data_IF_881313286955
#
_entry.id   IF_881313286955
#
_cell.length_a   1.000
_cell.length_b   1.000
_cell.length_c   1.000
_cell.angle_alpha   90.00
_cell.angle_beta   90.00
_cell.angle_gamma   90.00
#
_symmetry.space_group_name_H-M   'P 1'
#
loop_
_entity.id
_entity.type
_entity.pdbx_description
1 polymer ?
#
# COMPACT_ATOMS: atom_id res chain seq x y z
N UNK A 1 1.08 3.61 -17.09
CA UNK A 1 1.06 2.83 -15.81
C UNK A 1 -0.23 2.86 -15.30
N UNK A 2 -1.39 4.03 -15.13
CA UNK A 2 -2.71 4.42 -14.33
C UNK A 2 -3.49 3.36 -15.35
N UNK A 3 -3.60 3.59 -16.43
CA UNK A 3 -4.26 2.64 -17.85
C UNK A 3 -4.57 1.46 -17.20
N UNK A 4 -3.11 0.85 -17.39
CA UNK A 4 -2.71 -0.63 -17.02
C UNK A 4 -3.24 -0.72 -15.71
N UNK A 5 -3.01 -0.22 -14.07
CA UNK A 5 -3.34 -0.44 -13.14
C UNK A 5 -4.96 -0.23 -12.73
N UNK A 6 -5.56 0.55 -13.47
CA UNK A 6 -7.63 0.53 -13.58
C UNK A 6 -7.39 -0.68 -14.10
N UNK A 7 -7.37 -0.79 -15.28
CA UNK A 7 -7.46 -2.06 -16.15
C UNK A 7 -7.60 -3.46 -15.18
N UNK A 8 -6.37 -3.93 -14.41
CA UNK A 8 -6.28 -4.97 -13.49
C UNK A 8 -6.88 -4.53 -11.70
N UNK A 9 -6.85 -3.39 -11.39
CA UNK A 9 -7.64 -3.64 -10.46
C UNK A 9 -9.30 -4.14 -10.15
N UNK A 10 -9.06 -4.99 -8.88
CA UNK A 10 -10.20 -5.79 -8.59
C UNK A 10 -10.11 -7.39 -9.29
N UNK A 11 -9.41 -7.39 -9.98
CA UNK A 11 -9.01 -8.59 -11.31
C UNK A 11 -7.48 -9.63 -10.12
N UNK A 12 -7.16 -10.80 -10.28
CA UNK A 12 -7.14 -11.74 -10.24
C UNK A 12 -5.36 -11.34 -10.09
N UNK A 13 -5.00 -10.26 -11.46
CA UNK A 13 -3.64 -9.67 -11.55
C UNK A 13 -3.55 -8.47 -11.14
N UNK A 14 -4.20 -8.08 -10.24
CA UNK A 14 -4.15 -6.81 -9.46
C UNK A 14 -2.60 -6.81 -8.55
N UNK A 15 -1.66 -7.99 -8.68
CA UNK A 15 -0.35 -7.24 -7.85
C UNK A 15 0.25 -6.80 -9.15
N UNK A 16 1.03 -5.80 -9.29
CA UNK A 16 1.68 -5.19 -9.94
C UNK A 16 3.29 -4.84 -9.31
N UNK A 17 4.40 -5.61 -9.87
CA UNK A 17 5.62 -5.32 -9.64
C UNK A 17 6.23 -4.19 -10.70
N UNK A 18 6.24 -3.09 -10.36
CA UNK A 18 7.34 -2.14 -10.87
C UNK A 18 8.42 -2.24 -10.71
N UNK A 19 9.36 -3.12 -11.75
CA UNK A 19 10.92 -2.93 -11.64
C UNK A 19 11.52 -1.91 -12.13
N UNK A 20 12.40 -1.01 -11.68
CA UNK A 20 12.78 0.42 -12.50
C UNK A 20 14.44 0.35 -11.93
N UNK A 21 15.32 0.51 -12.65
CA UNK A 21 16.66 1.03 -12.39
C UNK A 21 16.05 2.35 -10.52
N UNK A 22 17.62 2.17 -9.92
CA UNK A 22 17.70 3.08 -9.04
C UNK A 22 17.53 4.29 -9.89
N UNK A 23 16.81 5.72 -9.12
CA UNK A 23 16.51 7.16 -9.64
C UNK A 23 15.96 7.11 -11.26
N UNK A 24 15.14 6.05 -11.21
CA UNK A 24 13.86 6.33 -12.32
C UNK A 24 12.40 6.43 -12.23
N UNK A 25 12.34 7.48 -11.04
CA UNK A 25 11.12 8.14 -10.88
C UNK A 25 10.00 6.48 -9.81
N UNK A 26 10.70 5.42 -9.14
CA UNK A 26 9.63 5.17 -8.70
C UNK A 26 8.86 5.42 -7.75
N UNK A 27 9.73 6.39 -6.78
CA UNK A 27 8.97 6.78 -5.30
C UNK A 27 7.79 8.23 -5.99
N UNK A 28 8.32 8.86 -7.06
CA UNK A 28 7.63 9.59 -7.82
C UNK A 28 5.84 8.81 -8.54
N UNK A 29 6.37 7.40 -9.48
CA UNK A 29 5.09 6.82 -9.51
C UNK A 29 4.44 6.39 -8.31
N UNK A 30 4.54 6.18 -7.49
CA UNK A 30 4.12 5.90 -5.64
C UNK A 30 3.41 6.60 -5.49
N UNK A 31 3.69 7.90 -5.71
CA UNK A 31 3.15 9.18 -5.06
C UNK A 31 1.94 9.58 -5.94
N UNK A 32 2.26 9.48 -7.40
CA UNK A 32 1.28 9.36 -8.59
C UNK A 32 0.26 8.70 -8.80
N UNK A 33 0.23 7.26 -7.71
CA UNK A 33 -0.47 6.07 -7.78
C UNK A 33 -1.16 6.60 -6.41
N UNK A 34 -0.88 7.04 -5.45
CA UNK A 34 -1.33 7.41 -4.01
C UNK A 34 -2.24 9.05 -4.56
N UNK A 35 -1.81 9.60 -5.36
CA UNK A 35 -2.52 11.29 -5.62
C UNK A 35 -3.61 10.71 -6.54
N UNK A 36 -3.28 9.80 -7.53
CA UNK A 36 -4.31 9.45 -7.86
C UNK A 36 -5.82 8.16 -7.16
N UNK A 37 -5.48 8.05 -6.58
CA UNK A 37 -6.38 6.48 -5.69
C UNK A 37 -6.97 6.60 -4.80
N UNK A 38 -6.40 7.87 -3.84
CA UNK A 38 -6.67 8.10 -2.52
C UNK A 38 -7.74 8.89 -2.70
N UNK A 39 -9.14 8.70 -1.56
CA UNK A 39 -10.32 9.14 -1.50
C UNK A 39 -10.15 11.17 -1.14
N UNK A 40 -8.46 10.57 -0.04
CA UNK A 40 -8.11 11.70 0.51
C UNK A 40 -8.03 12.76 0.10
N UNK A 41 -7.39 12.63 -1.26
CA UNK A 41 -7.00 13.72 -2.37
C UNK A 41 -8.26 14.40 -3.13
N UNK A 42 -7.98 15.46 -3.33
CA UNK A 42 -8.66 16.29 -4.53
C UNK A 42 -7.14 16.36 -5.65
N UNK A 43 -7.40 15.69 -6.36
CA UNK A 43 -6.48 15.72 -7.54
C UNK A 43 -7.10 15.67 -8.87
N UNK A 44 -7.82 15.87 -9.26
CA UNK A 44 -8.42 15.89 -10.34
C UNK A 44 -7.45 16.89 -11.71
N UNK A 45 -7.57 18.21 -11.21
CA UNK A 45 -6.34 19.06 -12.29
C UNK A 45 -5.62 18.56 -11.77
N UNK A 46 -4.70 17.66 -10.73
CA UNK A 46 -3.12 17.37 -11.08
C UNK A 46 -3.23 16.45 -12.45
N UNK A 47 -4.66 15.70 -12.87
CA UNK A 47 -4.34 14.71 -13.74
C UNK A 47 -5.08 15.32 -15.25
N UNK A 48 -5.74 16.19 -15.31
CA UNK A 48 -6.44 16.89 -16.01
C UNK A 48 -5.73 16.81 -17.35
N UNK A 49 -4.48 17.28 -17.86
CA UNK A 49 -3.78 17.42 -18.92
C UNK A 49 -3.08 15.88 -19.26
N UNK A 50 -3.49 15.09 -18.38
CA UNK A 50 -2.41 13.70 -18.81
C UNK A 50 -2.93 12.80 -19.34
N UNK A 51 -3.04 12.05 -20.57
CA UNK A 51 -3.53 11.10 -21.28
C UNK A 51 -4.36 10.30 -20.58
N UNK A 52 -4.14 9.87 -19.42
CA UNK A 52 -5.42 9.19 -18.10
C UNK A 52 -6.55 9.62 -18.19
N UNK A 53 -6.74 11.25 -18.17
CA UNK A 53 -7.84 11.74 -17.94
C UNK A 53 -8.89 11.87 -19.27
N UNK A 54 -8.48 11.13 -20.65
CA UNK A 54 -8.73 10.85 -21.78
C UNK A 54 -9.65 9.53 -21.26
N UNK A 55 -9.15 8.83 -20.69
CA UNK A 55 -9.21 7.38 -20.75
C UNK A 55 -11.37 7.38 -20.00
N UNK A 56 -12.44 6.11 -20.21
CA UNK A 56 -13.15 6.40 -20.00
C UNK A 56 -13.57 5.93 -18.75
N UNK A 57 -12.57 4.76 -17.94
CA UNK A 57 -12.41 4.70 -16.52
C UNK A 57 -11.36 5.42 -15.43
N UNK A 58 -11.30 6.75 -16.01
CA UNK A 58 -10.83 7.71 -15.17
C UNK A 58 -11.34 8.47 -13.81
N UNK A 59 -12.76 8.93 -14.45
CA UNK A 59 -13.61 9.55 -13.02
C UNK A 59 -13.79 7.59 -11.99
N UNK A 60 -13.83 6.96 -12.33
CA UNK A 60 -14.22 5.59 -11.61
C UNK A 60 -13.43 5.18 -10.93
N UNK A 61 -11.92 5.37 -11.17
CA UNK A 61 -10.81 5.40 -10.33
C UNK A 61 -10.35 6.46 -9.36
N UNK A 62 -10.44 7.46 -10.15
CA UNK A 62 -9.99 8.70 -9.65
C UNK A 62 -10.46 9.20 -7.88
N UNK A 63 -9.55 9.15 -7.21
CA UNK A 63 -9.80 9.38 -5.79
C UNK A 63 -11.05 8.27 -5.48
N UNK A 64 -11.20 6.87 -5.17
CA UNK A 64 -12.03 6.49 -5.00
C UNK A 64 -11.77 5.39 -3.97
N UNK A 65 -10.28 5.23 -3.56
CA UNK A 65 -9.71 4.07 -2.47
C UNK A 65 -9.65 4.58 -1.22
N UNK A 66 -9.63 3.77 -0.44
CA UNK A 66 -8.43 4.12 0.68
C UNK A 66 -7.42 2.93 0.60
N UNK A 67 -6.34 4.14 0.23
CA UNK A 67 -4.56 3.92 -0.40
C UNK A 67 -3.99 3.97 1.28
N UNK A 68 -3.22 2.68 1.22
CA UNK A 68 -2.12 2.56 2.11
C UNK A 68 -0.85 2.64 1.83
N UNK A 69 0.02 4.05 1.83
CA UNK A 69 0.94 4.08 1.13
C UNK A 69 2.28 3.42 2.15
N UNK A 70 3.34 2.70 1.93
CA UNK A 70 4.18 2.62 2.99
C UNK A 70 5.59 2.33 2.21
N UNK A 71 6.23 3.61 2.49
CA UNK A 71 7.92 3.88 2.31
C UNK A 71 8.77 2.93 3.11
N UNK A 72 9.35 1.90 3.13
CA UNK A 72 10.07 1.09 3.91
C UNK A 72 11.28 1.51 4.17
N UNK A 73 11.99 2.36 2.99
CA UNK A 73 13.32 2.94 3.74
C UNK A 73 12.95 4.31 4.79
N UNK A 74 12.01 4.83 5.02
CA UNK A 74 11.30 5.56 5.70
C UNK A 74 11.06 5.29 6.85
N UNK A 75 10.48 4.13 7.29
CA UNK A 75 10.63 3.56 8.37
C UNK A 75 11.54 3.13 9.30
N UNK A 76 12.60 2.70 8.75
CA UNK A 76 14.16 2.67 9.20
C UNK A 76 14.60 3.52 10.22
N UNK A 77 14.55 4.92 10.30
CA UNK A 77 14.86 5.70 11.19
C UNK A 77 13.99 6.17 12.31
N UNK A 78 12.97 6.01 12.47
CA UNK A 78 12.01 6.24 13.63
C UNK A 78 11.58 5.02 14.17
N UNK A 79 11.85 4.10 13.44
CA UNK A 79 11.78 2.35 14.02
C UNK A 79 12.66 2.52 15.48
N UNK A 80 14.26 2.61 15.27
CA UNK A 80 14.81 2.94 15.97
C UNK A 80 16.12 1.90 15.74
N UNK A 81 16.06 0.81 14.53
CA UNK A 81 16.69 0.01 14.20
C UNK A 81 16.06 -0.89 13.15
N UNK A 82 16.60 -2.02 12.48
CA UNK A 82 16.07 -2.79 11.50
C UNK A 82 15.10 -3.91 12.10
N UNK A 83 15.51 -3.98 13.30
CA UNK A 83 14.81 -5.17 14.23
C UNK A 83 13.46 -4.88 14.84
N UNK A 84 12.79 -3.31 14.84
CA UNK A 84 12.15 -2.43 14.95
C UNK A 84 11.04 -1.92 14.02
N UNK A 85 11.57 -2.21 12.64
CA UNK A 85 10.91 -1.67 11.97
C UNK A 85 9.10 -2.69 11.67
N UNK A 86 9.24 -4.21 11.29
CA UNK A 86 8.31 -4.24 11.32
C UNK A 86 7.25 -4.22 12.44
N UNK A 87 7.19 -4.09 13.45
CA UNK A 87 6.24 -4.03 14.69
C UNK A 87 5.95 -2.15 14.34
N UNK A 88 6.71 -1.17 13.74
CA UNK A 88 6.49 0.39 13.61
C UNK A 88 5.54 0.24 12.53
N UNK A 89 6.03 -0.46 11.15
CA UNK A 89 5.20 -0.46 9.83
C UNK A 89 3.42 -1.23 10.81
N UNK A 90 3.62 -1.70 11.42
CA UNK A 90 2.22 -2.65 11.83
C UNK A 90 1.45 -1.71 12.85
N UNK A 91 2.01 -1.38 13.94
CA UNK A 91 1.63 -0.27 14.80
C UNK A 91 1.03 0.93 14.41
N UNK A 92 2.11 1.77 12.90
CA UNK A 92 1.82 3.14 12.90
C UNK A 92 0.94 2.79 12.05
N UNK A 93 0.49 1.61 11.27
CA UNK A 93 -0.66 1.44 9.98
C UNK A 93 -1.57 1.35 10.63
N UNK A 94 -2.07 0.20 11.78
CA UNK A 94 -2.83 0.25 12.44
C UNK A 94 -3.60 1.46 13.23
N UNK A 95 -2.36 2.08 13.92
CA UNK A 95 -3.23 3.57 14.64
C UNK A 95 -3.26 4.86 13.69
N UNK A 96 -3.33 4.54 12.33
CA UNK A 96 -4.08 5.52 11.22
C UNK A 96 -5.13 4.83 10.97
N UNK A 97 -5.49 3.85 10.50
CA UNK A 97 -6.10 3.27 10.28
C UNK A 97 -7.37 2.94 11.47
N UNK A 98 -6.95 3.32 12.99
CA UNK A 98 -8.34 3.22 14.04
C UNK A 98 -8.44 4.89 14.03
N UNK A 99 -8.26 5.65 13.22
CA UNK A 99 -8.47 7.12 13.23
C UNK A 99 -9.57 6.97 12.34
N UNK A 100 -9.77 6.38 11.11
CA UNK A 100 -10.87 6.26 10.12
C UNK A 100 -11.59 5.49 10.44
N UNK A 101 -11.42 4.34 11.31
CA UNK A 101 -12.55 3.20 11.44
C UNK A 101 -12.44 2.88 13.23
N UNK A 102 -12.71 4.08 13.95
CA UNK A 102 -12.48 3.77 15.45
C UNK A 102 -13.34 2.75 15.64
N UNK A 103 -14.42 2.24 14.87
CA UNK A 103 -16.06 1.92 16.00
C UNK A 103 -15.50 0.38 15.05
N UNK A 104 -14.56 0.03 14.31
CA UNK A 104 -14.65 -1.56 13.88
C UNK A 104 -13.19 -1.92 14.48
N UNK A 105 -12.10 -1.05 14.67
CA UNK A 105 -10.92 -1.28 15.03
C UNK A 105 -10.61 -1.31 16.52
N UNK A 106 -10.52 -2.17 17.72
CA UNK A 106 -10.28 -2.05 19.03
C UNK A 106 -8.98 -1.71 19.79
N UNK A 107 -8.46 -0.91 20.58
CA UNK A 107 -7.20 -0.42 21.17
C UNK A 107 -6.07 -1.55 20.75
N UNK A 108 -6.45 -2.85 21.05
CA UNK A 108 -5.76 -4.08 21.42
C UNK A 108 -5.42 -4.50 20.19
N UNK A 109 -5.44 -4.65 19.27
CA UNK A 109 -5.21 -4.54 17.25
C UNK A 109 -3.58 -4.49 17.37
N UNK A 110 -3.38 -5.41 16.74
CA UNK A 110 -1.75 -5.57 16.39
C UNK A 110 -1.29 -6.37 15.30
N UNK A 111 -2.60 -7.24 14.84
CA UNK A 111 -2.45 -8.00 13.35
C UNK A 111 -2.93 -6.99 12.75
N UNK A 112 -1.90 -6.72 11.28
CA UNK A 112 -2.64 -5.91 10.45
C UNK A 112 -3.33 -6.30 9.10
N UNK A 113 -2.75 -7.69 8.82
CA UNK A 113 -4.01 -8.20 8.09
C UNK A 113 -5.34 -8.49 8.70
N UNK A 114 -5.10 -8.91 10.32
CA UNK A 114 -6.77 -8.76 10.87
C UNK A 114 -7.53 -7.72 11.01
N UNK A 115 -6.59 -6.58 11.03
CA UNK A 115 -7.05 -5.11 10.98
C UNK A 115 -8.08 -4.64 9.55
N UNK A 116 -7.36 -5.34 8.81
CA UNK A 116 -7.68 -4.97 7.30
C UNK A 116 -8.87 -5.44 6.78
N UNK A 117 -8.98 -7.11 7.53
CA UNK A 117 -9.96 -8.26 7.26
C UNK A 117 -11.41 -7.77 7.92
N UNK A 118 -11.23 -7.18 9.36
CA UNK A 118 -12.53 -6.54 10.13
C UNK A 118 -13.13 -5.45 9.15
N UNK A 119 -12.06 -4.29 8.51
CA UNK A 119 -12.57 -3.01 7.83
C UNK A 119 -13.74 -3.81 6.47
N UNK A 120 -12.58 -4.58 6.29
CA UNK A 120 -13.47 -4.86 5.04
C UNK A 120 -14.88 -5.59 5.08
N UNK A 121 -15.03 -6.29 6.18
CA UNK A 121 -15.80 -7.12 6.71
C UNK A 121 -17.20 -6.67 7.08
N UNK A 122 -16.45 -5.37 7.48
CA UNK A 122 -17.92 -4.38 8.51
C UNK A 122 -18.22 -3.40 7.12
N UNK A 123 -17.33 -2.86 6.59
CA UNK A 123 -17.62 -1.57 5.60
C UNK A 123 -17.53 -2.10 3.61
N UNK A 124 -17.05 -3.42 3.42
CA UNK A 124 -17.48 -4.00 2.32
C UNK A 124 -16.25 -3.02 1.56
N UNK A 125 -15.67 -2.46 2.21
CA UNK A 125 -14.51 -1.26 1.47
C UNK A 125 -13.23 -2.22 0.67
N UNK A 126 -12.71 -1.91 -0.23
CA UNK A 126 -11.20 -2.53 -0.84
C UNK A 126 -10.15 -1.32 -0.67
N UNK A 127 -8.96 -1.40 -0.24
CA UNK A 127 -7.70 -0.97 -0.13
C UNK A 127 -6.89 -1.21 -1.71
N UNK A 128 -6.01 0.07 -2.20
CA UNK A 128 -5.11 -0.12 -3.05
C UNK A 128 -4.41 0.14 -2.06
N UNK A 129 -3.53 -0.63 -1.69
CA UNK A 129 -1.54 -1.42 -1.22
C UNK A 129 -0.79 -0.46 -1.99
N UNK A 130 0.31 0.55 -1.49
CA UNK A 130 1.45 0.65 -2.08
C UNK A 130 3.20 0.49 -1.76
N UNK A 131 3.83 -0.28 -2.00
CA UNK A 131 4.66 -0.08 -0.90
C UNK A 131 6.11 0.38 -1.97
N UNK A 132 6.70 1.22 -1.87
CA UNK A 132 7.92 1.79 -1.90
C UNK A 132 9.16 1.27 -1.33
N UNK A 133 10.38 1.17 -1.82
CA UNK A 133 11.81 0.76 -1.01
C UNK A 133 11.07 -0.70 -0.31
N UNK A 134 10.77 -1.93 -1.23
CA UNK A 134 9.85 -2.79 -0.04
C UNK A 134 11.14 -3.92 0.16
N UNK A 135 12.27 -3.57 -1.01
CA UNK A 135 13.70 -4.49 -0.97
C UNK A 135 14.44 -4.27 0.32
N UNK A 136 14.36 -3.31 1.11
CA UNK A 136 15.60 -2.35 1.21
C UNK A 136 15.89 -3.50 2.92
N UNK A 137 14.47 -3.79 3.47
CA UNK A 137 14.89 -4.78 4.39
C UNK A 137 15.30 -6.37 3.99
N UNK A 138 15.42 -6.69 2.97
CA UNK A 138 15.99 -7.87 2.48
C UNK A 138 17.54 -8.02 1.67
N UNK A 139 17.87 -6.34 1.27
CA UNK A 139 19.22 -5.95 0.82
C UNK A 139 19.61 -5.85 2.30
N UNK A 140 19.54 -4.73 3.07
CA UNK A 140 20.43 -4.15 3.79
C UNK A 140 20.31 -4.85 5.64
N UNK A 141 19.38 -6.38 5.20
CA UNK A 141 19.51 -7.40 6.25
C UNK A 141 19.52 -8.87 6.02
N UNK A 142 20.70 -8.80 4.93
CA UNK A 142 21.20 -9.77 4.32
C UNK A 142 21.88 -10.59 5.64
N UNK A 143 22.07 -10.01 6.73
CA UNK A 143 23.05 -11.03 7.90
C UNK A 143 21.41 -11.32 8.73
N UNK A 144 20.47 -11.16 8.88
CA UNK A 144 19.50 -11.04 9.82
C UNK A 144 18.21 -12.33 8.96
N UNK A 145 17.92 -13.40 8.71
CA UNK A 145 17.07 -13.95 7.90
C UNK A 145 16.12 -13.83 8.70
N UNK A 146 16.12 -13.81 9.81
CA UNK A 146 14.87 -14.23 10.93
C UNK A 146 13.44 -12.79 10.29
N UNK A 147 14.51 -11.55 10.71
CA UNK A 147 13.73 -10.37 9.88
C UNK A 147 13.28 -10.55 8.81
N UNK A 148 13.96 -10.80 7.93
CA UNK A 148 13.65 -10.94 6.29
C UNK A 148 12.46 -12.20 5.78
N UNK A 149 12.27 -13.63 6.99
CA UNK A 149 11.58 -14.46 7.19
C UNK A 149 10.62 -13.70 7.48
N UNK A 150 10.39 -13.37 8.43
CA UNK A 150 8.98 -12.08 9.36
C UNK A 150 8.53 -10.86 8.45
N UNK A 151 9.48 -10.59 7.77
CA UNK A 151 9.11 -9.51 6.74
C UNK A 151 7.84 -9.38 5.52
N UNK A 152 8.56 -10.97 5.08
CA UNK A 152 7.79 -11.64 3.68
C UNK A 152 6.79 -11.95 4.16
N UNK A 153 6.72 -12.72 5.21
CA UNK A 153 5.63 -13.50 6.11
C UNK A 153 4.38 -12.22 5.99
N UNK A 154 4.87 -11.32 6.83
CA UNK A 154 4.21 -10.36 6.60
C UNK A 154 3.07 -9.32 5.58
N UNK A 155 4.16 -9.14 4.83
CA UNK A 155 3.86 -8.98 3.42
C UNK A 155 3.07 -9.90 2.86
N UNK A 156 2.98 -11.39 2.52
CA UNK A 156 2.22 -12.09 2.32
C UNK A 156 1.28 -12.29 2.80
N UNK A 157 0.94 -12.03 4.22
CA UNK A 157 -0.57 -11.93 4.82
C UNK A 157 -1.61 -10.73 5.05
N UNK A 158 -0.80 -9.66 4.46
CA UNK A 158 -1.27 -8.57 3.91
C UNK A 158 -1.46 -8.52 2.45
N UNK A 159 -1.07 -8.97 2.01
CA UNK A 159 -1.58 -9.14 0.62
C UNK A 159 -2.38 -10.46 0.20
N UNK A 160 -2.58 -11.34 0.89
CA UNK A 160 -3.30 -12.44 0.76
C UNK A 160 -4.59 -12.24 1.45
N UNK A 161 -4.74 -11.52 2.07
CA UNK A 161 -6.04 -10.82 3.08
C UNK A 161 -6.68 -9.49 2.27
N UNK A 162 -5.55 -9.22 1.38
CA UNK A 162 -6.21 -8.31 0.34
C UNK A 162 -6.57 -8.55 -0.91
N UNK A 163 -6.34 -10.23 -1.13
CA UNK A 163 -7.02 -10.69 -2.08
C UNK A 163 -8.29 -10.89 -2.27
N UNK A 164 -8.71 -11.79 -1.01
CA UNK A 164 -10.34 -11.75 -0.52
C UNK A 164 -10.72 -10.24 -0.38
N UNK A 165 -9.97 -9.15 -0.47
CA UNK A 165 -10.93 -7.56 -0.10
C UNK A 165 -10.03 -7.13 -1.06
N UNK A 166 -9.02 -6.68 -1.46
CA UNK A 166 -8.25 -5.41 -2.13
C UNK A 166 -7.74 -5.65 -3.78
N UNK A 167 -6.95 -4.29 -3.80
CA UNK A 167 -5.99 -4.30 -4.98
C UNK A 167 -5.10 -4.33 -4.87
N UNK A 168 -4.11 -4.52 -5.58
CA UNK A 168 -3.00 -4.26 -4.90
C UNK A 168 -1.53 -3.54 -5.97
N UNK A 169 -1.08 -3.16 -5.75
CA UNK A 169 0.04 -2.34 -6.59
C UNK A 169 1.71 -2.83 -5.78
N UNK A 170 2.53 -3.46 -6.31
CA UNK A 170 3.98 -3.94 -5.53
C UNK A 170 4.67 -2.68 -6.60
N UNK A 171 5.77 -1.45 -5.78
CA UNK A 171 6.77 -1.15 -6.85
C UNK A 171 7.97 -1.81 -6.36
N UNK A 172 9.03 -2.08 -7.11
CA UNK A 172 10.34 -2.51 -7.15
C UNK A 172 10.90 -1.57 -7.88
#
# INVERSE_FOLDING_TARGET
>A
MLEYTNKVTGTLQAYICNSRPRRFGKSITANMLTAYYSKGCDSETIFADLEISKSPDFKKHLNQYDVIHLDVQWCMEPAGGPEYVLSYIVEKTISELRMYYPSILPDHMKSLPEALSRIHAASGKKFVIIIDEWDVLIRDMAVNQKIQEDYIKLLEETLDMNEKSCNKVRLE
#
